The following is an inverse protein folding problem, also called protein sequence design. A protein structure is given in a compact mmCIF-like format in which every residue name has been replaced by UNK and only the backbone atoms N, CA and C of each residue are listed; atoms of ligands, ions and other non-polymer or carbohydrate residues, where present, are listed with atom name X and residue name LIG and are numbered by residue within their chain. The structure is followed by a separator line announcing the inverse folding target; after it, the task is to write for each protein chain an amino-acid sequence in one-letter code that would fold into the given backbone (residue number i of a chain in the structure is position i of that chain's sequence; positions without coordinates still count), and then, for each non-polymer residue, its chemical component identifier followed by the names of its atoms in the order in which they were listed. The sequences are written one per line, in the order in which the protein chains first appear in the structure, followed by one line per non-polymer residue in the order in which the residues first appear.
data_IF_917441308466
#
_entry.id   IF_917441308466
#
_cell.length_a   1.000
_cell.length_b   1.000
_cell.length_c   1.000
_cell.angle_alpha   90.00
_cell.angle_beta   90.00
_cell.angle_gamma   90.00
#
_symmetry.space_group_name_H-M   'P 1'
#
loop_
_entity.id
_entity.type
_entity.pdbx_description
1 polymer ?
#
# COMPACT_ATOMS: atom_id res chain seq x y z
N UNK A 1 21.94 -14.34 -1.80
CA UNK A 1 21.05 -13.29 -1.93
C UNK A 1 19.77 -12.83 -1.22
N UNK A 2 19.81 -12.46 -0.26
CA UNK A 2 19.16 -12.43 0.95
C UNK A 2 17.57 -11.72 -0.39
N UNK A 3 16.33 -12.26 -0.22
CA UNK A 3 15.13 -11.66 -0.41
C UNK A 3 14.73 -10.28 0.18
N UNK A 4 14.58 -9.32 -0.28
CA UNK A 4 14.87 -8.32 0.30
C UNK A 4 13.75 -8.12 1.24
N UNK A 5 13.59 -8.03 2.61
CA UNK A 5 12.32 -8.03 3.53
C UNK A 5 11.08 -6.97 3.20
N UNK A 6 9.77 -7.30 2.13
CA UNK A 6 8.77 -6.80 1.40
C UNK A 6 8.14 -7.23 2.93
N UNK A 7 7.42 -6.27 3.72
CA UNK A 7 6.31 -6.18 4.49
C UNK A 7 5.01 -6.31 3.69
N UNK A 8 4.04 -7.96 3.48
CA UNK A 8 2.61 -7.13 3.04
C UNK A 8 1.65 -7.32 3.88
N UNK A 9 1.09 -6.12 3.95
CA UNK A 9 -0.12 -6.28 4.04
C UNK A 9 -1.38 -6.00 3.43
N UNK A 10 -2.17 -7.14 3.71
CA UNK A 10 -3.23 -6.93 3.01
C UNK A 10 -4.64 -6.52 3.67
N UNK A 11 -5.10 -5.77 3.21
CA UNK A 11 -6.06 -4.38 3.73
C UNK A 11 -7.29 -5.21 3.84
N UNK A 12 -7.81 -6.60 3.47
CA UNK A 12 -9.09 -7.26 3.48
C UNK A 12 -8.87 -7.81 4.84
N UNK A 13 -7.64 -7.85 5.38
CA UNK A 13 -7.63 -8.18 7.21
C UNK A 13 -7.84 -7.17 7.89
N UNK A 14 -7.94 -5.89 7.25
CA UNK A 14 -8.54 -4.96 8.38
C UNK A 14 -9.73 -4.73 8.61
N UNK A 15 -10.08 -3.83 9.27
CA UNK A 15 -11.70 -3.41 9.72
C UNK A 15 -11.67 -2.34 8.64
N UNK A 16 -11.76 -2.00 7.27
CA UNK A 16 -11.76 -1.13 6.50
C UNK A 16 -12.73 0.54 6.81
N UNK A 17 -13.58 0.35 7.63
CA UNK A 17 -14.16 1.12 8.67
C UNK A 17 -13.83 2.24 9.34
N UNK A 18 -12.77 1.48 10.07
CA UNK A 18 -11.72 1.92 11.32
C UNK A 18 -10.50 2.26 10.40
N UNK A 19 -10.08 3.70 10.73
CA UNK A 19 -8.77 4.26 10.16
C UNK A 19 -7.51 3.45 11.45
N UNK A 20 -7.89 3.34 12.65
CA UNK A 20 -7.19 3.40 13.68
C UNK A 20 -6.81 1.45 13.35
N UNK A 21 -7.29 0.73 12.80
CA UNK A 21 -7.22 -0.70 12.16
C UNK A 21 -6.46 -0.59 11.15
N UNK A 22 -6.23 0.21 10.09
CA UNK A 22 -5.51 0.72 9.20
C UNK A 22 -4.11 1.10 9.73
N UNK A 23 -4.00 2.05 10.12
CA UNK A 23 -3.04 2.59 11.02
C UNK A 23 -2.30 1.51 11.96
N UNK A 24 -2.84 0.62 12.50
CA UNK A 24 -2.38 -0.25 13.38
C UNK A 24 -1.69 -1.22 12.41
N UNK A 25 -2.39 -1.82 11.77
CA UNK A 25 -1.07 -2.29 10.62
C UNK A 25 0.13 -2.08 9.91
N UNK A 26 -0.18 -0.93 9.64
CA UNK A 26 0.74 0.21 9.16
C UNK A 26 1.64 0.41 10.10
N UNK A 27 1.82 0.78 11.61
CA UNK A 27 2.66 0.88 12.85
C UNK A 27 3.42 -0.28 12.72
N UNK A 28 2.65 -1.29 13.21
CA UNK A 28 3.47 -2.87 12.97
C UNK A 28 4.57 -2.90 12.07
N UNK A 29 3.84 -2.77 10.88
CA UNK A 29 4.99 -2.63 9.45
C UNK A 29 6.26 -1.84 9.43
N UNK A 30 5.99 -0.50 10.25
CA UNK A 30 7.06 0.56 10.50
C UNK A 30 7.74 -0.28 11.56
N UNK A 31 7.45 -1.00 12.59
CA UNK A 31 8.03 -1.19 13.82
C UNK A 31 9.86 -2.13 13.37
N UNK A 32 9.78 -2.52 12.01
CA UNK A 32 10.75 -2.64 11.27
C UNK A 32 11.94 -1.20 10.87
N UNK A 33 13.12 -1.74 11.04
CA UNK A 33 14.35 -0.87 10.88
C UNK A 33 14.45 -0.53 9.50
N UNK A 34 13.57 0.41 8.47
CA UNK A 34 13.59 0.76 7.09
C UNK A 34 12.86 -0.43 6.18
N UNK A 35 11.57 -0.62 6.68
CA UNK A 35 10.63 -1.30 5.95
C UNK A 35 9.93 -0.93 4.80
N UNK A 36 10.33 -2.15 3.64
CA UNK A 36 9.60 -2.23 2.42
C UNK A 36 8.08 -2.62 3.05
N UNK A 37 7.10 -1.64 2.53
CA UNK A 37 5.37 -1.94 2.94
C UNK A 37 4.83 -2.12 1.47
N UNK A 38 3.95 -3.77 0.82
CA UNK A 38 3.32 -3.31 -0.01
C UNK A 38 2.10 -3.68 0.45
N UNK A 39 0.97 -2.86 0.35
CA UNK A 39 0.16 -2.66 0.52
C UNK A 39 -0.94 -3.33 -0.56
N UNK A 40 -1.31 -4.60 -0.02
CA UNK A 40 -2.21 -5.43 -1.02
C UNK A 40 -3.98 -5.17 -0.76
N UNK A 41 -4.54 -4.49 -1.98
CA UNK A 41 -5.77 -4.43 -2.09
C UNK A 41 -6.92 -5.44 -2.78
N UNK A 42 -6.01 -6.84 -3.22
CA UNK A 42 -6.91 -7.74 -3.16
C UNK A 42 -7.71 -8.12 -2.35
N UNK A 43 -8.93 -9.57 -2.68
CA UNK A 43 -10.19 -9.32 -1.53
C UNK A 43 -10.97 -8.67 -1.65
N UNK A 44 -10.52 -7.02 -1.69
CA UNK A 44 -11.60 -5.87 -2.03
C UNK A 44 -12.66 -6.10 -3.15
N UNK A 45 -13.72 -6.06 -2.87
CA UNK A 45 -15.18 -5.66 -3.90
C UNK A 45 -15.04 -4.26 -4.12
N UNK A 46 -14.67 -3.18 -2.84
CA UNK A 46 -14.92 -1.78 -3.46
C UNK A 46 -14.01 -1.03 -2.35
N UNK A 47 -13.49 -0.06 -2.51
CA UNK A 47 -13.04 1.59 -1.85
C UNK A 47 -14.07 2.17 -1.18
N UNK A 48 -14.03 2.41 0.25
CA UNK A 48 -14.80 3.36 1.19
C UNK A 48 -13.52 4.49 1.12
N UNK A 49 -14.67 5.47 1.38
CA UNK A 49 -13.88 7.05 1.53
C UNK A 49 -13.02 6.60 2.65
N UNK A 50 -12.58 6.38 3.64
CA UNK A 50 -12.07 6.17 5.02
C UNK A 50 -10.94 5.53 4.91
N UNK A 51 -10.83 4.20 4.26
CA UNK A 51 -9.87 3.04 3.68
C UNK A 51 -8.44 4.17 2.75
N UNK A 52 -9.39 5.05 1.76
CA UNK A 52 -9.07 5.88 0.71
C UNK A 52 -7.77 6.52 2.03
N UNK A 53 -8.50 7.42 2.53
CA UNK A 53 -8.13 8.38 3.24
C UNK A 53 -7.02 8.05 4.52
N UNK A 54 -7.02 6.79 5.31
CA UNK A 54 -5.92 5.89 5.80
C UNK A 54 -4.43 5.74 4.79
N UNK A 55 -4.54 5.20 3.67
CA UNK A 55 -3.87 5.04 2.86
C UNK A 55 -3.38 5.78 2.14
N UNK A 56 -3.74 7.50 1.88
CA UNK A 56 -3.20 8.63 1.76
C UNK A 56 -2.54 9.00 3.06
N UNK A 57 -2.89 8.75 4.09
CA UNK A 57 -1.91 9.40 5.56
C UNK A 57 -1.09 7.84 5.22
N UNK A 58 -1.22 6.94 5.41
CA UNK A 58 0.34 5.78 4.72
C UNK A 58 1.39 6.25 4.22
N UNK A 59 0.38 6.58 2.98
CA UNK A 59 1.49 6.77 1.70
C UNK A 59 2.72 7.85 1.77
N UNK A 60 1.89 8.89 2.84
CA UNK A 60 2.27 10.19 3.17
C UNK A 60 3.39 10.02 4.31
N UNK A 61 3.12 8.99 5.41
CA UNK A 61 4.31 8.92 6.40
C UNK A 61 5.36 7.75 5.97
N UNK A 62 4.99 6.73 5.31
CA UNK A 62 6.03 5.81 4.62
C UNK A 62 6.79 6.31 2.93
N UNK A 63 5.83 7.13 2.20
CA UNK A 63 6.11 7.00 0.71
C UNK A 63 7.32 8.31 0.84
N UNK A 64 7.41 8.79 1.65
CA UNK A 64 8.64 10.06 1.12
C UNK A 64 9.72 9.68 1.14
N UNK A 65 10.14 8.06 1.61
CA UNK A 65 11.37 7.72 1.24
C UNK A 65 11.45 6.57 0.22
N UNK A 66 10.17 6.27 -0.96
CA UNK A 66 10.21 5.09 -1.54
C UNK A 66 9.64 3.86 -1.20
N UNK A 67 9.70 3.63 0.26
CA UNK A 67 9.38 2.30 0.78
C UNK A 67 8.27 2.24 0.53
N UNK A 68 6.93 2.47 0.56
CA UNK A 68 5.55 2.03 -0.07
C UNK A 68 5.10 2.05 -0.96
N UNK A 69 4.34 0.61 -1.53
CA UNK A 69 3.67 0.74 -2.32
C UNK A 69 2.69 -0.05 -2.26
N UNK A 70 1.70 0.09 -3.68
CA UNK A 70 0.33 -0.57 -3.41
C UNK A 70 -0.07 -1.25 -4.90
N UNK A 71 -0.57 -2.73 -4.49
CA UNK A 71 -1.27 -3.24 -5.42
C UNK A 71 -2.31 -2.86 -5.24
N UNK A 72 -2.84 -2.85 -6.81
CA UNK A 72 -4.55 -3.03 -6.69
C UNK A 72 -5.09 -3.65 -7.79
N UNK A 73 -6.22 -4.68 -7.47
CA UNK A 73 -6.81 -5.47 -8.91
C UNK A 73 -7.21 -4.57 -9.85
N UNK A 74 -7.27 -5.05 -10.86
CA UNK A 74 -7.88 -3.81 -12.27
C UNK A 74 -9.14 -3.32 -11.90
N UNK A 75 -10.39 -3.75 -11.09
CA UNK A 75 -11.44 -2.81 -10.71
C UNK A 75 -11.18 -1.76 -9.80
N UNK A 76 -10.58 -2.13 -8.69
CA UNK A 76 -10.51 -1.22 -7.48
C UNK A 76 -8.94 0.02 -8.36
N UNK A 77 -7.35 -0.25 -9.02
CA UNK A 77 -6.95 0.41 -9.91
C UNK A 77 -7.68 1.16 -10.94
N UNK A 78 -8.50 0.89 -11.82
CA UNK A 78 -9.15 1.65 -12.41
C UNK A 78 -10.38 3.02 -11.36
N UNK A 79 -10.97 2.65 -10.35
CA UNK A 79 -11.69 3.14 -9.39
C UNK A 79 -10.65 4.10 -8.87
N UNK A 80 -9.32 3.85 -8.59
CA UNK A 80 -8.53 4.87 -8.28
C UNK A 80 -8.01 6.17 -9.15
N UNK A 81 -7.58 5.32 -10.66
CA UNK A 81 -7.69 5.71 -11.32
C UNK A 81 -8.43 7.16 -11.98
N UNK A 82 -9.89 6.89 -11.60
CA UNK A 82 -10.97 7.71 -11.77
C UNK A 82 -10.79 8.63 -10.60
N UNK A 83 -10.63 8.85 -9.74
CA UNK A 83 -10.55 9.46 -8.72
C UNK A 83 -9.04 10.30 -8.43
N UNK A 84 -8.41 10.00 -9.32
CA UNK A 84 -6.96 10.90 -9.35
C UNK A 84 -6.02 10.79 -8.53
N UNK A 85 -6.45 9.39 -7.64
CA UNK A 85 -5.40 9.00 -6.65
C UNK A 85 -4.27 8.17 -7.29
N UNK A 86 -4.50 7.20 -8.03
CA UNK A 86 -2.95 6.74 -8.65
C UNK A 86 -1.94 7.43 -8.54
N UNK A 87 -1.52 9.08 -8.81
CA UNK A 87 -0.88 10.05 -8.98
C UNK A 87 0.09 10.73 -7.11
N UNK A 88 -1.05 9.94 -6.53
CA UNK A 88 -0.74 10.43 -4.31
C UNK A 88 0.48 9.57 -4.22
N UNK A 89 0.35 8.40 -4.52
CA UNK A 89 1.38 7.31 -4.29
C UNK A 89 1.65 6.00 -5.46
N UNK A 90 2.41 5.53 -5.45
CA UNK A 90 2.75 4.38 -5.81
C UNK A 90 1.84 3.70 -6.14
N UNK A 91 1.09 3.24 -6.84
CA UNK A 91 -0.19 2.44 -6.95
C UNK A 91 0.30 1.78 -8.48
N UNK A 92 -0.02 0.41 -8.58
CA UNK A 92 -0.17 -0.48 -9.52
C UNK A 92 -0.99 -1.44 -10.09
N UNK A 93 -1.19 -1.73 -11.36
CA UNK A 93 -2.06 -2.75 -11.32
C UNK A 93 -1.36 -4.03 -11.41
N UNK A 94 -0.52 -4.36 -11.29
CA UNK A 94 0.25 -5.58 -11.68
C UNK A 94 1.33 -5.80 -10.21
N UNK A 95 1.27 -6.58 -9.42
CA UNK A 95 2.16 -7.47 -8.47
C UNK A 95 3.24 -7.12 -9.14
N UNK A 96 3.80 -7.41 -9.81
CA UNK A 96 5.25 -7.12 -10.06
C UNK A 96 6.24 -5.72 -10.19
N UNK A 97 5.39 -5.22 -10.95
CA UNK A 97 5.36 -3.81 -10.68
C UNK A 97 5.88 -2.72 -9.73
N UNK A 98 4.98 -3.51 -8.53
CA UNK A 98 4.38 -2.72 -7.09
C UNK A 98 5.92 -3.01 -6.10
N UNK A 99 6.20 -5.03 -6.67
CA UNK A 99 7.25 -5.34 -5.96
C UNK A 99 8.44 -5.08 -6.56
N UNK A 100 8.92 -4.46 -7.77
CA UNK A 100 9.88 -4.32 -8.11
C UNK A 100 10.12 -2.17 -7.97
N UNK A 101 9.26 -1.86 -8.25
CA UNK A 101 9.63 -0.73 -7.61
C UNK A 101 9.85 -0.73 -5.71
N UNK A 102 9.51 -1.27 -4.72
CA UNK A 102 10.12 -1.46 -3.94
C UNK A 102 10.97 -2.09 -3.72
N UNK A 103 11.89 -2.56 -4.81
CA UNK A 103 13.19 -3.38 -5.21
C UNK A 103 14.43 -2.57 -5.20
N UNK A 104 13.94 -1.01 -6.16
CA UNK A 104 15.01 -0.32 -7.20
C UNK A 104 15.36 0.50 -6.17
N UNK A 105 14.98 0.84 -4.80
CA UNK A 105 15.89 1.42 -4.36
C UNK A 105 16.61 0.89 -2.90
N UNK A 106 17.96 -0.05 -3.38
CA UNK A 106 19.19 -0.44 -2.83
C UNK A 106 20.25 0.12 -3.44
N UNK A 107 20.43 1.16 -3.30
CA UNK A 107 21.56 2.26 -3.57
C UNK A 107 21.78 2.82 -2.24
#
# INVERSE_FOLDING_TARGET
MLKRDISVIRLMDADIDDVSSIRALLSDALSVPAPRVLADLSGLGELGGSMIAAMIIASRELGADGRFAVYAPEHIYKQLVSWGIVDSWSCFGEWEHATAFLCEDAG
#
